data_IF_839223376109
#
_entry.id   IF_839223376109
#
_cell.length_a   1.000
_cell.length_b   1.000
_cell.length_c   1.000
_cell.angle_alpha   90.00
_cell.angle_beta   90.00
_cell.angle_gamma   90.00
#
_symmetry.space_group_name_H-M   'P 1'
#
loop_
_entity.id
_entity.type
_entity.pdbx_description
1 polymer ?
2 polymer ?
3 non-polymer ?
4 water ?
#
# COMPACT_ATOMS: atom_id res chain seq x y z
N UNK A 1 -4.54 27.58 3.58
CA UNK A 1 -5.31 27.89 2.39
C UNK A 1 -6.74 27.40 2.46
N UNK A 2 -7.46 27.51 1.36
CA UNK A 2 -8.86 27.09 1.36
C UNK A 2 -8.97 25.58 1.31
N UNK A 3 -10.02 25.06 1.94
CA UNK A 3 -10.34 23.66 1.77
C UNK A 3 -10.77 23.42 0.32
N UNK A 4 -10.25 22.35 -0.27
CA UNK A 4 -10.58 22.05 -1.66
C UNK A 4 -11.14 20.62 -1.76
N UNK A 5 -12.01 20.42 -2.73
CA UNK A 5 -12.50 19.09 -3.07
C UNK A 5 -11.85 18.68 -4.38
N UNK A 6 -11.23 17.51 -4.41
CA UNK A 6 -10.43 17.08 -5.56
C UNK A 6 -10.89 15.69 -5.97
N UNK A 7 -11.13 15.50 -7.28
CA UNK A 7 -11.52 14.20 -7.83
C UNK A 7 -10.29 13.48 -8.37
N UNK A 8 -10.13 12.22 -8.00
CA UNK A 8 -9.05 11.39 -8.50
C UNK A 8 -9.66 10.16 -9.18
N UNK A 9 -9.10 9.76 -10.32
CA UNK A 9 -9.55 8.59 -11.07
C UNK A 9 -8.45 7.55 -11.10
N UNK A 10 -8.79 6.36 -10.66
CA UNK A 10 -7.75 5.31 -10.71
C UNK A 10 -8.34 3.97 -11.11
N UNK A 11 -7.52 3.19 -11.79
CA UNK A 11 -7.89 1.85 -12.17
C UNK A 11 -7.41 0.87 -11.08
N UNK A 12 -7.93 -0.35 -11.14
CA UNK A 12 -7.70 -1.26 -10.04
C UNK A 12 -6.30 -1.84 -9.99
N UNK A 13 -5.50 -1.70 -11.03
CA UNK A 13 -4.14 -2.22 -11.03
C UNK A 13 -3.12 -1.24 -10.45
N UNK A 14 -3.59 -0.05 -10.07
CA UNK A 14 -2.68 1.00 -9.57
C UNK A 14 -2.99 1.38 -8.12
N UNK A 15 -1.98 1.92 -7.45
CA UNK A 15 -2.19 2.62 -6.20
C UNK A 15 -2.62 4.07 -6.44
N UNK A 16 -2.75 4.82 -5.34
CA UNK A 16 -3.11 6.24 -5.49
C UNK A 16 -1.97 7.04 -6.10
N UNK A 17 -0.73 6.62 -5.90
CA UNK A 17 0.40 7.41 -6.34
C UNK A 17 0.78 8.51 -5.38
N UNK A 18 0.60 8.31 -4.07
CA UNK A 18 1.06 9.28 -3.09
C UNK A 18 1.82 8.55 -1.99
N UNK A 19 2.66 9.30 -1.30
CA UNK A 19 3.19 8.87 -0.01
C UNK A 19 2.60 9.79 1.04
N UNK A 20 2.21 9.21 2.18
CA UNK A 20 1.65 9.98 3.27
C UNK A 20 2.52 9.83 4.51
N UNK A 21 2.49 10.87 5.32
CA UNK A 21 3.18 10.84 6.62
C UNK A 21 2.22 11.38 7.69
N UNK A 22 2.58 11.16 8.93
CA UNK A 22 1.83 11.74 10.04
C UNK A 22 0.75 10.82 10.56
N UNK A 23 -0.16 11.39 11.33
CA UNK A 23 -1.21 10.62 11.96
C UNK A 23 -1.47 11.12 13.38
N UNK A 24 -2.67 10.79 13.88
CA UNK A 24 -3.11 11.29 15.17
C UNK A 24 -2.15 10.93 16.30
N UNK A 25 -1.60 9.72 16.26
CA UNK A 25 -0.69 9.31 17.33
C UNK A 25 0.60 10.14 17.34
N UNK A 26 0.89 10.90 16.29
CA UNK A 26 2.05 11.76 16.24
C UNK A 26 1.71 13.24 16.38
N UNK A 27 0.44 13.55 16.61
CA UNK A 27 -0.01 14.93 16.70
C UNK A 27 0.13 15.72 15.42
N UNK A 28 0.06 15.01 14.29
CA UNK A 28 0.22 15.71 12.99
C UNK A 28 -0.81 15.19 11.99
N UNK A 29 -1.29 16.05 11.08
CA UNK A 29 -2.27 15.60 10.09
C UNK A 29 -1.69 14.52 9.17
N UNK A 30 -2.59 13.82 8.48
CA UNK A 30 -2.19 12.99 7.35
C UNK A 30 -1.76 13.92 6.20
N UNK A 31 -0.46 13.97 5.91
CA UNK A 31 0.09 14.89 4.93
C UNK A 31 0.62 14.11 3.74
N UNK A 32 0.40 14.66 2.55
CA UNK A 32 1.01 14.13 1.33
C UNK A 32 2.47 14.55 1.32
N UNK A 33 3.38 13.57 1.37
CA UNK A 33 4.80 13.87 1.33
C UNK A 33 5.42 13.61 -0.04
N UNK A 34 4.78 12.80 -0.88
CA UNK A 34 5.25 12.53 -2.22
C UNK A 34 4.07 12.35 -3.15
N UNK A 35 4.23 12.79 -4.40
CA UNK A 35 3.33 12.49 -5.50
C UNK A 35 4.16 11.80 -6.57
N UNK A 36 3.85 10.53 -6.76
CA UNK A 36 4.63 9.78 -7.82
C UNK A 36 4.28 10.09 -9.29
N UNK A 37 5.28 10.55 -10.08
CA UNK A 37 4.95 11.04 -11.41
C UNK A 37 4.25 9.99 -12.25
N UNK A 38 3.21 10.43 -12.96
CA UNK A 38 2.48 9.58 -13.87
C UNK A 38 1.44 8.70 -13.23
N UNK A 39 1.34 8.67 -11.91
CA UNK A 39 0.35 7.83 -11.23
C UNK A 39 -0.92 8.64 -10.94
N UNK A 40 -1.98 8.04 -10.38
CA UNK A 40 -3.30 8.72 -10.41
C UNK A 40 -3.33 10.09 -9.75
N UNK A 41 -2.63 10.29 -8.63
CA UNK A 41 -2.70 11.61 -7.98
C UNK A 41 -2.03 12.68 -8.83
N UNK A 42 -0.89 12.35 -9.46
CA UNK A 42 -0.27 13.29 -10.38
C UNK A 42 -1.21 13.60 -11.54
N UNK A 43 -1.81 12.56 -12.14
CA UNK A 43 -2.68 12.75 -13.29
C UNK A 43 -3.92 13.57 -12.95
N UNK A 44 -4.39 13.50 -11.69
CA UNK A 44 -5.64 14.20 -11.38
C UNK A 44 -5.46 15.71 -11.34
N UNK A 45 -4.24 16.21 -11.11
CA UNK A 45 -3.92 17.62 -11.22
C UNK A 45 -4.15 18.44 -9.97
N UNK A 46 -4.95 17.94 -9.03
CA UNK A 46 -5.37 18.75 -7.90
C UNK A 46 -4.77 18.44 -6.55
N UNK A 47 -3.84 17.48 -6.46
CA UNK A 47 -3.21 17.12 -5.20
C UNK A 47 -1.73 17.47 -5.23
N UNK A 48 -1.20 17.98 -4.11
CA UNK A 48 0.17 18.46 -4.10
C UNK A 48 0.87 18.07 -2.81
N UNK A 49 2.20 17.97 -2.89
CA UNK A 49 3.01 17.72 -1.70
C UNK A 49 2.77 18.83 -0.69
N UNK A 50 2.51 18.45 0.55
CA UNK A 50 2.19 19.39 1.60
C UNK A 50 0.70 19.51 1.88
N UNK A 51 -0.15 19.02 0.99
CA UNK A 51 -1.59 18.95 1.27
C UNK A 51 -1.86 18.06 2.47
N UNK A 52 -2.81 18.51 3.29
CA UNK A 52 -3.32 17.65 4.37
C UNK A 52 -4.58 16.97 3.82
N UNK A 53 -4.71 15.66 4.03
CA UNK A 53 -5.93 14.95 3.56
C UNK A 53 -6.92 15.01 4.71
N UNK A 54 -7.98 15.78 4.51
CA UNK A 54 -8.97 15.93 5.57
C UNK A 54 -10.03 14.83 5.53
N UNK A 55 -10.36 14.35 4.34
CA UNK A 55 -11.37 13.31 4.18
C UNK A 55 -11.18 12.65 2.83
N UNK A 56 -11.63 11.39 2.72
CA UNK A 56 -11.67 10.72 1.44
C UNK A 56 -13.01 10.00 1.32
N UNK A 57 -13.73 10.27 0.23
CA UNK A 57 -15.07 9.70 0.00
C UNK A 57 -15.96 9.85 1.23
N UNK A 58 -15.89 11.01 1.88
CA UNK A 58 -16.71 11.28 3.04
C UNK A 58 -16.22 10.71 4.36
N UNK A 59 -15.12 9.96 4.35
CA UNK A 59 -14.55 9.42 5.59
C UNK A 59 -13.55 10.44 6.13
N UNK A 60 -13.80 10.91 7.36
CA UNK A 60 -12.95 11.92 7.98
C UNK A 60 -11.62 11.31 8.37
N UNK A 61 -10.53 12.00 8.01
CA UNK A 61 -9.19 11.52 8.38
C UNK A 61 -8.47 12.50 9.29
N UNK A 62 -9.19 13.45 9.87
CA UNK A 62 -8.56 14.43 10.73
C UNK A 62 -8.10 13.85 12.07
N UNK A 63 -8.71 12.76 12.52
CA UNK A 63 -8.42 12.20 13.83
C UNK A 63 -7.96 10.75 13.72
N UNK A 64 -7.40 10.36 12.59
CA UNK A 64 -7.03 8.97 12.37
C UNK A 64 -5.54 8.79 12.61
N UNK A 65 -5.19 7.59 13.06
CA UNK A 65 -3.82 7.17 13.19
C UNK A 65 -3.26 6.78 11.83
N UNK A 66 -1.93 6.72 11.74
CA UNK A 66 -1.26 6.51 10.46
C UNK A 66 -1.79 5.26 9.76
N UNK A 67 -1.77 4.11 10.44
CA UNK A 67 -2.13 2.88 9.75
C UNK A 67 -3.63 2.80 9.49
N UNK A 68 -4.42 3.49 10.31
CA UNK A 68 -5.87 3.58 10.03
C UNK A 68 -6.03 4.30 8.67
N UNK A 69 -5.32 5.41 8.50
CA UNK A 69 -5.43 6.17 7.27
C UNK A 69 -5.00 5.35 6.07
N UNK A 70 -3.96 4.53 6.23
CA UNK A 70 -3.48 3.72 5.12
C UNK A 70 -4.55 2.72 4.69
N UNK A 71 -5.17 2.05 5.67
CA UNK A 71 -6.24 1.10 5.34
C UNK A 71 -7.40 1.80 4.66
N UNK A 72 -7.83 2.92 5.22
CA UNK A 72 -8.98 3.65 4.60
C UNK A 72 -8.64 4.11 3.19
N UNK A 73 -7.48 4.73 3.02
CA UNK A 73 -7.14 5.25 1.69
C UNK A 73 -6.97 4.13 0.67
N UNK A 74 -6.30 3.04 1.06
CA UNK A 74 -6.04 1.98 0.10
C UNK A 74 -7.29 1.20 -0.30
N UNK A 75 -8.38 1.35 0.43
CA UNK A 75 -9.63 0.63 0.13
C UNK A 75 -10.47 1.34 -0.92
N UNK A 76 -10.21 2.62 -1.17
CA UNK A 76 -11.02 3.34 -2.13
C UNK A 76 -10.67 2.94 -3.55
N UNK A 77 -11.69 2.87 -4.41
CA UNK A 77 -11.53 2.42 -5.79
C UNK A 77 -12.22 3.38 -6.75
N UNK A 78 -11.71 3.45 -7.98
CA UNK A 78 -12.40 4.12 -9.06
C UNK A 78 -12.34 5.64 -9.00
N UNK A 79 -13.51 6.26 -8.91
CA UNK A 79 -13.62 7.72 -8.79
C UNK A 79 -13.65 8.08 -7.32
N UNK A 80 -12.60 8.77 -6.86
CA UNK A 80 -12.33 8.97 -5.44
C UNK A 80 -12.30 10.47 -5.15
N UNK A 81 -13.13 10.90 -4.20
CA UNK A 81 -13.21 12.35 -3.84
C UNK A 81 -12.39 12.65 -2.59
N UNK A 82 -11.43 13.56 -2.74
CA UNK A 82 -10.58 14.01 -1.64
C UNK A 82 -11.02 15.38 -1.16
N UNK A 83 -10.97 15.57 0.16
CA UNK A 83 -11.05 16.91 0.74
C UNK A 83 -9.68 17.22 1.31
N UNK A 84 -9.05 18.31 0.82
CA UNK A 84 -7.66 18.58 1.17
C UNK A 84 -7.48 20.06 1.44
N UNK A 85 -6.36 20.39 2.10
CA UNK A 85 -6.03 21.80 2.36
C UNK A 85 -4.52 21.92 2.46
N UNK A 86 -4.01 23.00 1.90
CA UNK A 86 -2.59 23.30 1.97
C UNK A 86 -2.36 24.36 3.04
N UNK A 87 -1.59 24.00 4.05
CA UNK A 87 -1.18 24.92 5.11
C UNK A 87 0.34 25.09 5.05
N UNK B 3 12.88 11.21 11.68
CA UNK B 3 12.90 9.75 11.91
C UNK B 3 11.71 9.33 12.77
N UNK B 4 11.10 10.29 13.48
CA UNK B 4 9.95 10.02 14.34
C UNK B 4 8.67 9.81 13.54
N UNK B 5 8.61 10.29 12.30
CA UNK B 5 7.31 10.16 11.66
C UNK B 5 7.32 9.07 10.59
N UNK B 6 6.26 8.29 10.53
CA UNK B 6 6.19 7.21 9.53
C UNK B 6 5.79 7.76 8.17
N UNK B 7 6.24 7.06 7.13
CA UNK B 7 5.83 7.36 5.77
C UNK B 7 5.37 6.07 5.12
N UNK B 8 4.20 6.11 4.48
CA UNK B 8 3.71 4.96 3.72
C UNK B 8 3.42 5.33 2.28
N UNK B 10 1.33 4.70 -0.87
CA UNK B 10 0.00 4.13 -1.13
C UNK B 10 -0.54 4.44 -2.54
N UNK C 1 10.04 2.48 -8.89
CA UNK C 1 8.84 2.30 -9.69
C UNK C 1 7.56 2.53 -8.89
N UNK C 2 6.42 2.46 -9.57
CA UNK C 2 5.14 2.71 -8.90
C UNK C 2 4.57 1.46 -8.26
N UNK C 3 3.60 1.70 -7.37
CA UNK C 3 2.83 0.59 -6.82
C UNK C 3 2.05 -0.09 -7.94
N UNK C 4 2.08 -1.42 -7.92
CA UNK C 4 1.20 -2.22 -8.76
C UNK C 4 0.33 -3.12 -7.88
N UNK C 5 -0.89 -3.39 -8.35
CA UNK C 5 -1.74 -4.40 -7.73
C UNK C 5 -1.83 -5.57 -8.70
N UNK C 6 -1.46 -6.75 -8.24
CA UNK C 6 -1.26 -7.92 -9.08
C UNK C 6 -2.13 -9.04 -8.55
N UNK C 7 -2.87 -9.69 -9.44
CA UNK C 7 -3.71 -10.83 -9.09
C UNK C 7 -2.97 -12.13 -9.35
N UNK C 8 -3.07 -13.03 -8.40
CA UNK C 8 -2.44 -14.36 -8.51
C UNK C 8 -3.54 -15.37 -8.20
N UNK C 9 -3.65 -16.40 -9.03
CA UNK C 9 -4.63 -17.47 -8.81
C UNK C 9 -3.90 -18.69 -8.26
N UNK C 10 -4.36 -19.16 -7.08
CA UNK C 10 -3.77 -20.29 -6.33
C UNK C 10 -4.83 -21.36 -6.04
N UNK C 11 -4.62 -22.62 -6.42
CA UNK C 11 -5.54 -23.64 -5.96
C UNK C 11 -5.26 -23.94 -4.48
N UNK C 12 -6.28 -24.47 -3.81
CA UNK C 12 -6.15 -24.73 -2.38
C UNK C 12 -5.01 -25.72 -2.08
N UNK C 13 -4.65 -26.57 -3.04
CA UNK C 13 -3.67 -27.64 -2.81
C UNK C 13 -2.23 -27.21 -3.05
N UNK C 14 -1.99 -25.98 -3.48
CA UNK C 14 -0.64 -25.55 -3.84
C UNK C 14 -0.27 -24.29 -3.07
N UNK C 15 1.03 -24.02 -2.99
CA UNK C 15 1.52 -22.79 -2.40
C UNK C 15 1.56 -21.66 -3.42
N UNK C 16 1.89 -20.47 -2.92
CA UNK C 16 2.01 -19.33 -3.82
C UNK C 16 3.23 -19.44 -4.73
N UNK C 17 4.27 -20.16 -4.28
CA UNK C 17 5.48 -20.25 -5.06
C UNK C 17 6.40 -19.07 -4.88
N UNK C 18 6.52 -18.54 -3.66
CA UNK C 18 7.31 -17.35 -3.36
C UNK C 18 8.16 -17.63 -2.13
N UNK C 19 9.41 -17.15 -2.15
CA UNK C 19 10.24 -17.11 -0.95
C UNK C 19 10.31 -15.66 -0.50
N UNK C 20 10.18 -15.48 0.83
CA UNK C 20 10.07 -14.14 1.47
C UNK C 20 11.19 -13.91 2.49
N UNK C 21 11.75 -12.69 2.52
CA UNK C 21 12.66 -12.28 3.58
C UNK C 21 12.16 -10.95 4.13
N UNK C 22 12.80 -10.48 5.20
CA UNK C 22 12.50 -9.15 5.71
C UNK C 22 11.38 -9.09 6.73
N UNK C 23 10.97 -7.87 7.02
CA UNK C 23 9.93 -7.62 8.00
C UNK C 23 10.34 -6.57 9.02
N UNK C 24 9.36 -6.19 9.84
CA UNK C 24 9.50 -5.07 10.76
C UNK C 24 10.69 -5.23 11.69
N UNK C 25 10.93 -6.45 12.19
CA UNK C 25 12.04 -6.63 13.11
C UNK C 25 13.40 -6.53 12.42
N UNK C 26 13.43 -6.49 11.10
CA UNK C 26 14.66 -6.28 10.35
C UNK C 26 14.79 -4.86 9.80
N UNK C 27 13.80 -4.00 10.05
CA UNK C 27 13.85 -2.66 9.49
C UNK C 27 13.70 -2.58 7.99
N UNK C 28 13.19 -3.63 7.35
CA UNK C 28 13.04 -3.62 5.89
C UNK C 28 11.70 -4.22 5.53
N UNK C 29 11.20 -3.96 4.32
CA UNK C 29 9.88 -4.48 3.94
C UNK C 29 9.89 -5.99 3.81
N UNK C 30 8.69 -6.54 3.72
CA UNK C 30 8.51 -7.92 3.28
C UNK C 30 8.90 -7.98 1.81
N UNK C 31 9.93 -8.75 1.50
CA UNK C 31 10.56 -8.74 0.19
C UNK C 31 10.45 -10.11 -0.46
N UNK C 32 10.20 -10.13 -1.76
CA UNK C 32 10.24 -11.37 -2.52
C UNK C 32 11.71 -11.69 -2.79
N UNK C 33 12.18 -12.83 -2.30
CA UNK C 33 13.56 -13.21 -2.55
C UNK C 33 13.70 -14.25 -3.65
N UNK C 34 12.64 -15.01 -3.94
CA UNK C 34 12.64 -15.98 -5.03
C UNK C 34 11.25 -16.13 -5.60
N UNK C 35 11.17 -16.33 -6.92
CA UNK C 35 9.93 -16.70 -7.59
C UNK C 35 10.14 -18.11 -8.13
N UNK C 36 9.33 -19.06 -7.64
CA UNK C 36 9.61 -20.47 -7.95
C UNK C 36 9.12 -20.81 -9.35
N UNK C 37 9.97 -21.37 -10.21
CA UNK C 37 9.56 -21.60 -11.61
C UNK C 37 8.33 -22.48 -11.73
N UNK C 38 7.37 -22.02 -12.54
CA UNK C 38 6.18 -22.76 -12.87
C UNK C 38 5.08 -22.73 -11.83
N UNK C 39 5.28 -22.06 -10.71
CA UNK C 39 4.29 -21.96 -9.67
C UNK C 39 3.42 -20.73 -9.87
N UNK C 40 2.36 -20.54 -9.06
CA UNK C 40 1.39 -19.47 -9.35
C UNK C 40 1.98 -18.06 -9.46
N UNK C 41 2.93 -17.69 -8.60
CA UNK C 41 3.53 -16.37 -8.72
C UNK C 41 4.27 -16.20 -10.03
N UNK C 42 5.02 -17.22 -10.44
CA UNK C 42 5.67 -17.20 -11.76
C UNK C 42 4.64 -17.03 -12.87
N UNK C 43 3.59 -17.86 -12.85
CA UNK C 43 2.59 -17.85 -13.91
C UNK C 43 1.90 -16.50 -14.05
N UNK C 44 1.70 -15.79 -12.94
CA UNK C 44 0.99 -14.50 -13.05
C UNK C 44 1.83 -13.44 -13.75
N UNK C 45 3.15 -13.58 -13.81
CA UNK C 45 4.01 -12.69 -14.56
C UNK C 45 4.17 -11.28 -14.02
N UNK C 46 3.62 -10.98 -12.84
CA UNK C 46 3.61 -9.62 -12.35
C UNK C 46 4.29 -9.44 -11.00
N UNK C 47 4.90 -10.51 -10.48
CA UNK C 47 5.65 -10.47 -9.24
C UNK C 47 7.10 -10.86 -9.50
N UNK C 48 8.03 -10.08 -8.97
CA UNK C 48 9.43 -10.24 -9.34
C UNK C 48 10.32 -10.17 -8.10
N UNK C 49 11.46 -10.83 -8.20
CA UNK C 49 12.43 -10.79 -7.10
C UNK C 49 12.81 -9.35 -6.83
N UNK C 50 12.77 -8.99 -5.55
CA UNK C 50 13.10 -7.63 -5.12
C UNK C 50 11.87 -6.79 -4.83
N UNK C 51 10.71 -7.21 -5.32
CA UNK C 51 9.49 -6.49 -4.99
C UNK C 51 9.26 -6.50 -3.49
N UNK C 52 8.76 -5.39 -2.98
CA UNK C 52 8.28 -5.32 -1.61
C UNK C 52 6.79 -5.60 -1.62
N UNK C 53 6.33 -6.47 -0.72
CA UNK C 53 4.90 -6.73 -0.60
C UNK C 53 4.35 -5.76 0.44
N UNK C 54 3.62 -4.76 -0.03
CA UNK C 54 3.07 -3.77 0.89
C UNK C 54 1.79 -4.25 1.55
N UNK C 55 0.98 -5.04 0.83
CA UNK C 55 -0.31 -5.49 1.34
C UNK C 55 -0.73 -6.71 0.55
N UNK C 56 -1.54 -7.54 1.17
CA UNK C 56 -2.16 -8.67 0.46
C UNK C 56 -3.64 -8.70 0.82
N UNK C 57 -4.49 -8.69 -0.21
CA UNK C 57 -5.94 -8.65 -0.04
C UNK C 57 -6.37 -7.60 0.99
N UNK C 58 -5.74 -6.44 0.94
CA UNK C 58 -6.10 -5.37 1.84
C UNK C 58 -5.52 -5.45 3.23
N UNK C 59 -4.66 -6.44 3.51
CA UNK C 59 -3.96 -6.53 4.79
C UNK C 59 -2.66 -5.75 4.65
N UNK C 60 -2.55 -4.63 5.37
CA UNK C 60 -1.35 -3.82 5.31
C UNK C 60 -0.19 -4.54 5.99
N UNK C 61 0.87 -4.82 5.24
CA UNK C 61 2.05 -5.52 5.75
C UNK C 61 3.28 -4.61 5.85
N UNK C 62 3.09 -3.29 5.81
CA UNK C 62 4.23 -2.39 5.85
C UNK C 62 4.90 -2.35 7.23
N UNK C 63 4.23 -2.80 8.28
CA UNK C 63 4.77 -2.67 9.63
C UNK C 63 4.47 -3.92 10.44
N UNK C 64 4.74 -5.07 9.84
CA UNK C 64 4.45 -6.37 10.41
C UNK C 64 5.73 -7.19 10.45
N UNK C 65 5.90 -7.97 11.53
CA UNK C 65 7.06 -8.84 11.65
C UNK C 65 6.97 -9.99 10.65
N UNK C 66 8.14 -10.56 10.36
CA UNK C 66 8.26 -11.64 9.38
C UNK C 66 7.26 -12.78 9.61
N UNK C 67 7.26 -13.38 10.81
CA UNK C 67 6.45 -14.57 11.02
C UNK C 67 4.96 -14.29 10.83
N UNK C 68 4.49 -13.17 11.36
CA UNK C 68 3.09 -12.81 11.21
C UNK C 68 2.72 -12.51 9.76
N UNK C 69 3.61 -11.84 9.03
CA UNK C 69 3.34 -11.56 7.62
C UNK C 69 3.23 -12.86 6.83
N UNK C 70 4.17 -13.79 7.06
CA UNK C 70 4.14 -15.08 6.41
C UNK C 70 2.85 -15.83 6.73
N UNK C 71 2.42 -15.80 7.99
CA UNK C 71 1.18 -16.47 8.37
C UNK C 71 -0.01 -15.91 7.60
N UNK C 72 -0.14 -14.58 7.56
CA UNK C 72 -1.26 -13.94 6.86
C UNK C 72 -1.22 -14.27 5.37
N UNK C 73 -0.04 -14.20 4.78
CA UNK C 73 0.11 -14.52 3.36
C UNK C 73 -0.33 -15.96 3.09
N UNK C 74 0.04 -16.90 3.97
CA UNK C 74 -0.27 -18.30 3.75
C UNK C 74 -1.74 -18.63 3.96
N UNK C 75 -2.51 -17.76 4.60
CA UNK C 75 -3.93 -17.99 4.80
C UNK C 75 -4.76 -17.56 3.61
N UNK C 76 -4.18 -16.84 2.65
CA UNK C 76 -4.94 -16.33 1.52
C UNK C 76 -5.29 -17.45 0.55
N UNK C 77 -6.47 -17.35 -0.05
CA UNK C 77 -6.99 -18.41 -0.92
C UNK C 77 -7.57 -17.81 -2.18
N UNK C 78 -7.52 -18.59 -3.26
CA UNK C 78 -8.25 -18.21 -4.46
C UNK C 78 -7.50 -17.22 -5.32
N UNK C 79 -8.20 -16.19 -5.78
CA UNK C 79 -7.61 -15.11 -6.56
C UNK C 79 -7.17 -14.04 -5.57
N UNK C 80 -5.86 -13.88 -5.43
CA UNK C 80 -5.26 -13.12 -4.34
C UNK C 80 -4.61 -11.86 -4.91
N UNK C 81 -4.91 -10.71 -4.31
CA UNK C 81 -4.35 -9.44 -4.80
C UNK C 81 -3.14 -9.03 -3.98
N UNK C 82 -2.01 -8.84 -4.66
CA UNK C 82 -0.78 -8.34 -4.04
C UNK C 82 -0.61 -6.88 -4.42
N UNK C 83 -0.34 -6.03 -3.42
CA UNK C 83 0.09 -4.65 -3.63
C UNK C 83 1.60 -4.63 -3.46
N UNK C 84 2.33 -4.38 -4.54
CA UNK C 84 3.79 -4.49 -4.54
C UNK C 84 4.40 -3.22 -5.13
N UNK C 85 5.68 -2.99 -4.78
CA UNK C 85 6.45 -1.89 -5.36
C UNK C 85 7.92 -2.32 -5.45
N UNK C 86 8.55 -1.86 -6.52
CA UNK C 86 10.00 -2.06 -6.74
C UNK C 86 10.54 -0.65 -6.88
N UNK C 87 11.15 -0.26 -5.78
CA UNK C 87 11.68 1.13 -5.67
C UNK C 87 13.03 1.21 -6.36
N UNK D 5 19.01 -12.46 5.57
CA UNK D 5 18.02 -12.58 6.68
C UNK D 5 17.34 -13.95 6.64
N UNK D 6 16.52 -14.34 7.63
CA UNK D 6 15.80 -15.59 7.49
C UNK D 6 14.82 -15.59 6.31
N UNK D 7 14.60 -16.77 5.77
CA UNK D 7 13.74 -17.00 4.59
C UNK D 7 12.57 -17.91 4.94
N UNK D 8 11.41 -17.51 4.45
CA UNK D 8 10.21 -18.35 4.54
C UNK D 8 9.73 -18.65 3.13
N UNK D 10 6.07 -19.49 0.90
CA UNK D 10 4.59 -19.44 0.90
C UNK D 10 4.02 -19.95 -0.42
#
# INVERSE_FOLDING_TARGET
GPIRKVLLLKEDHEGLGISITGGKEHGVPILISEIHPGQPADRCGGLHVGDAILAVNGVNLRDTKHKEAVTILSQQRGEIEFEVVYV
ANSRLPTSXI
GPIRKVLLLKEDHEGLGISITGGKEHGVPILISEIHPGQPADRCGGLHVGDAILAVNGVNLRDTKHKEAVTILSQQRGEIEFEVVYV
ANSRLPTSXI
#
